data_IF_414633684835
#
_entry.id   IF_414633684835
#
_cell.length_a   1.000
_cell.length_b   1.000
_cell.length_c   1.000
_cell.angle_alpha   90.00
_cell.angle_beta   90.00
_cell.angle_gamma   90.00
#
_symmetry.space_group_name_H-M   'P 1'
#
loop_
_entity.id
_entity.type
_entity.pdbx_description
1 polymer ?
#
# COMPACT_ATOMS: atom_id res chain seq x y z
N UNK A 1 8.43 40.25 -26.61
CA UNK A 1 9.25 41.55 -25.94
C UNK A 1 8.32 41.80 -24.27
N UNK A 2 7.13 41.44 -24.54
CA UNK A 2 6.39 41.64 -22.93
C UNK A 2 7.00 40.74 -21.68
N UNK A 3 7.70 39.70 -21.92
CA UNK A 3 8.75 38.96 -20.43
C UNK A 3 9.57 39.59 -20.10
N UNK A 4 10.35 41.00 -20.95
CA UNK A 4 11.57 41.43 -20.28
C UNK A 4 11.70 42.80 -19.22
N UNK A 5 10.61 43.21 -18.90
CA UNK A 5 10.94 43.99 -17.51
C UNK A 5 10.63 43.30 -16.14
N UNK A 6 10.08 42.45 -16.19
CA UNK A 6 10.04 41.69 -14.78
C UNK A 6 11.23 40.61 -13.95
N UNK A 7 11.73 40.72 -13.78
CA UNK A 7 12.96 39.78 -13.24
C UNK A 7 12.53 38.63 -11.99
N UNK A 8 11.43 39.06 -12.20
CA UNK A 8 11.09 37.85 -10.98
C UNK A 8 9.72 36.71 -11.57
N UNK A 9 9.91 36.72 -12.92
CA UNK A 9 8.68 35.49 -13.75
C UNK A 9 9.11 34.95 -14.79
N UNK A 10 10.14 34.34 -15.33
CA UNK A 10 10.63 33.98 -16.01
C UNK A 10 10.62 32.26 -15.29
N UNK A 11 10.68 31.63 -14.70
CA UNK A 11 10.89 30.22 -13.82
C UNK A 11 9.06 30.05 -13.94
N UNK A 12 8.58 31.17 -13.58
CA UNK A 12 6.94 30.39 -13.51
C UNK A 12 6.62 29.78 -15.20
N UNK A 13 7.54 30.75 -16.13
CA UNK A 13 6.91 30.42 -17.60
C UNK A 13 8.08 29.28 -17.95
N UNK A 14 8.95 28.80 -17.67
CA UNK A 14 9.60 27.49 -17.55
C UNK A 14 8.64 26.56 -17.15
N UNK A 15 7.93 26.69 -15.64
CA UNK A 15 7.39 25.53 -14.90
C UNK A 15 6.34 25.18 -15.27
N UNK A 16 5.52 26.09 -16.11
CA UNK A 16 4.52 26.35 -16.92
C UNK A 16 4.52 25.76 -18.13
N UNK A 17 6.00 25.75 -18.77
CA UNK A 17 6.24 24.90 -19.82
C UNK A 17 6.23 23.69 -19.91
N UNK A 18 7.17 23.51 -18.51
CA UNK A 18 7.58 22.24 -18.18
C UNK A 18 6.45 21.34 -17.71
N UNK A 19 5.09 21.89 -16.80
CA UNK A 19 4.11 21.75 -16.33
C UNK A 19 2.95 20.72 -17.32
N UNK A 20 3.09 21.73 -18.76
CA UNK A 20 1.95 21.36 -19.58
C UNK A 20 2.77 20.67 -21.16
N UNK A 21 4.21 20.42 -21.03
CA UNK A 21 4.88 19.78 -22.17
C UNK A 21 4.98 20.26 -23.57
N UNK A 22 4.68 21.68 -23.40
CA UNK A 22 4.89 23.15 -24.22
C UNK A 22 6.92 22.87 -24.20
N UNK A 23 7.08 21.86 -25.60
CA UNK A 23 8.30 22.11 -25.59
C UNK A 23 8.91 22.87 -26.81
N UNK A 24 8.53 23.50 -27.60
CA UNK A 24 8.44 24.48 -28.50
C UNK A 24 8.91 26.13 -27.23
N UNK A 25 8.04 26.10 -26.50
CA UNK A 25 7.95 27.30 -25.34
C UNK A 25 8.85 26.71 -24.78
N UNK A 26 9.54 26.03 -24.41
CA UNK A 26 10.77 25.83 -23.46
C UNK A 26 11.75 25.88 -24.34
N UNK A 27 12.12 25.39 -25.18
CA UNK A 27 13.38 25.29 -26.22
C UNK A 27 13.43 26.84 -26.31
N UNK A 28 12.58 27.72 -26.72
CA UNK A 28 13.01 29.40 -27.07
C UNK A 28 13.11 29.70 -25.72
N UNK A 29 12.44 29.50 -24.84
CA UNK A 29 12.74 30.02 -23.29
C UNK A 29 14.18 29.62 -22.90
N UNK A 30 15.00 28.32 -23.11
CA UNK A 30 16.22 28.67 -22.76
C UNK A 30 17.27 28.91 -23.46
N UNK A 31 17.03 29.30 -24.90
CA UNK A 31 17.83 30.66 -25.48
C UNK A 31 17.74 31.91 -24.99
N UNK A 32 16.62 32.50 -23.94
CA UNK A 32 16.88 33.66 -23.36
C UNK A 32 18.05 33.86 -22.71
N UNK A 33 18.60 35.02 -22.28
CA UNK A 33 19.90 35.23 -21.24
C UNK A 33 19.14 35.23 -19.77
N UNK A 34 17.59 34.75 -19.47
CA UNK A 34 17.16 35.13 -18.46
C UNK A 34 17.10 33.40 -17.67
N UNK A 35 18.79 33.55 -16.51
CA UNK A 35 19.24 32.04 -16.21
C UNK A 35 18.45 31.86 -15.27
N UNK A 36 17.09 32.18 -14.64
CA UNK A 36 16.72 31.85 -13.35
C UNK A 36 15.64 30.74 -13.59
N UNK A 37 16.51 29.66 -13.57
CA UNK A 37 15.88 27.98 -14.01
C UNK A 37 15.47 27.64 -12.33
N UNK A 38 14.00 27.76 -12.92
CA UNK A 38 13.34 27.32 -11.18
C UNK A 38 13.68 25.76 -11.28
N UNK A 39 14.46 25.04 -9.75
CA UNK A 39 14.75 23.70 -9.59
C UNK A 39 13.44 23.22 -10.21
N UNK A 40 12.32 23.60 -9.81
CA UNK A 40 10.75 22.79 -9.94
C UNK A 40 10.37 22.54 -11.72
N UNK A 41 11.39 22.70 -12.01
CA UNK A 41 10.92 22.34 -13.95
C UNK A 41 11.70 21.06 -14.47
N UNK A 42 12.36 20.59 -13.84
CA UNK A 42 12.87 19.54 -14.05
C UNK A 42 11.95 18.28 -13.52
N UNK A 43 12.00 18.22 -12.10
CA UNK A 43 10.86 17.29 -11.51
C UNK A 43 9.26 17.29 -11.88
N UNK A 44 8.95 18.87 -12.53
CA UNK A 44 7.74 18.62 -12.86
C UNK A 44 7.75 18.02 -14.45
N UNK A 45 8.87 18.44 -15.08
CA UNK A 45 8.98 17.42 -16.45
C UNK A 45 8.55 15.76 -16.51
N UNK A 46 9.94 16.12 -15.53
CA UNK A 46 9.66 14.24 -15.07
C UNK A 46 8.58 13.68 -14.32
N UNK A 47 7.75 14.36 -13.59
CA UNK A 47 6.72 13.53 -13.11
C UNK A 47 5.72 13.75 -13.86
N UNK A 48 5.32 14.67 -15.23
CA UNK A 48 4.68 14.74 -16.01
C UNK A 48 5.05 13.70 -17.29
N UNK A 49 6.06 12.95 -17.36
CA UNK A 49 6.33 12.52 -18.64
C UNK A 49 7.40 12.98 -19.80
N UNK A 50 7.48 14.82 -19.56
CA UNK A 50 7.58 15.34 -20.98
C UNK A 50 9.00 15.43 -21.37
N UNK A 51 8.94 13.98 -22.11
CA UNK A 51 10.60 13.58 -22.87
C UNK A 51 11.13 14.82 -23.90
N UNK A 52 10.04 15.33 -24.53
CA UNK A 52 10.54 16.89 -25.21
C UNK A 52 11.48 17.91 -24.43
N UNK A 53 10.09 18.02 -23.05
CA UNK A 53 10.92 19.01 -22.63
C UNK A 53 12.17 18.64 -21.93
N UNK A 54 12.03 17.16 -21.34
CA UNK A 54 13.76 16.74 -20.83
C UNK A 54 14.47 16.64 -21.72
N UNK A 55 14.53 16.39 -22.52
CA UNK A 55 15.79 16.80 -23.82
C UNK A 55 15.98 17.81 -23.76
N UNK A 56 15.02 19.13 -24.03
CA UNK A 56 15.42 20.79 -23.88
C UNK A 56 16.09 20.64 -23.05
N UNK A 57 15.55 20.29 -21.72
CA UNK A 57 16.55 20.64 -20.27
C UNK A 57 17.75 20.12 -20.02
N UNK A 58 17.84 18.84 -20.94
CA UNK A 58 19.27 17.87 -21.27
C UNK A 58 20.41 18.72 -21.73
N UNK A 59 20.03 19.59 -22.68
CA UNK A 59 21.08 20.41 -23.12
C UNK A 59 21.52 21.52 -22.15
N UNK A 60 20.73 21.73 -21.48
CA UNK A 60 22.12 22.64 -20.24
C UNK A 60 22.04 22.15 -19.27
N UNK A 61 23.20 21.60 -18.71
CA UNK A 61 23.68 20.93 -17.60
C UNK A 61 24.14 22.20 -16.16
N UNK A 62 24.13 23.37 -16.16
CA UNK A 62 23.25 24.04 -15.11
C UNK A 62 22.12 23.78 -14.76
N UNK A 63 21.31 23.56 -15.30
CA UNK A 63 19.58 22.89 -14.99
C UNK A 63 20.23 21.85 -13.98
N UNK A 64 20.65 21.06 -13.84
CA UNK A 64 20.99 19.90 -13.59
C UNK A 64 20.97 19.72 -12.06
N UNK A 65 21.57 20.57 -11.81
CA UNK A 65 22.53 19.74 -10.60
C UNK A 65 22.43 19.72 -8.98
N UNK A 66 21.28 19.88 -8.50
CA UNK A 66 20.15 19.78 -7.53
C UNK A 66 19.03 19.02 -7.45
N UNK A 67 18.71 18.07 -8.33
CA UNK A 67 17.22 17.55 -8.65
C UNK A 67 17.19 16.31 -8.20
N UNK A 68 15.74 15.78 -7.82
CA UNK A 68 15.43 14.28 -7.51
C UNK A 68 14.70 14.16 -8.66
N UNK A 69 14.48 14.21 -10.18
CA UNK A 69 13.75 14.22 -11.10
C UNK A 69 13.86 12.94 -11.58
N UNK A 70 15.06 11.87 -11.17
CA UNK A 70 14.53 10.29 -11.58
C UNK A 70 13.51 9.73 -10.49
N UNK A 71 13.57 10.24 -9.23
CA UNK A 71 12.93 9.97 -8.34
C UNK A 71 11.36 10.48 -8.84
N UNK A 72 11.40 11.57 -9.43
CA UNK A 72 10.25 12.21 -9.55
C UNK A 72 9.66 11.22 -10.75
N UNK A 73 10.03 10.83 -11.64
CA UNK A 73 9.99 10.04 -12.64
C UNK A 73 9.19 8.74 -12.22
N UNK A 74 10.41 8.32 -11.11
CA UNK A 74 9.80 6.86 -10.83
C UNK A 74 8.56 6.79 -10.08
N UNK A 75 8.56 8.02 -9.12
CA UNK A 75 7.16 8.00 -7.97
C UNK A 75 6.03 7.39 -9.34
N UNK A 76 6.12 8.59 -10.23
CA UNK A 76 4.86 8.53 -11.85
C UNK A 76 4.99 7.56 -12.32
N UNK A 77 5.93 6.28 -12.35
CA UNK A 77 5.83 5.59 -13.20
C UNK A 77 6.33 5.10 -14.64
N UNK A 78 7.33 6.68 -14.78
CA UNK A 78 7.37 7.35 -16.14
C UNK A 78 9.43 6.36 -17.17
N UNK A 79 9.11 5.05 -16.95
CA UNK A 79 10.67 4.53 -17.45
C UNK A 79 11.08 5.48 -18.36
N UNK A 80 10.90 5.96 -19.45
CA UNK A 80 11.41 6.84 -20.56
C UNK A 80 11.99 7.65 -19.68
N UNK A 81 11.33 8.56 -18.97
CA UNK A 81 11.99 9.98 -18.28
C UNK A 81 13.08 9.10 -17.47
N UNK A 82 12.87 8.27 -16.59
CA UNK A 82 14.10 7.82 -15.79
C UNK A 82 15.61 7.49 -16.72
N UNK A 83 14.82 7.03 -18.02
CA UNK A 83 15.93 6.51 -18.58
C UNK A 83 17.02 7.74 -19.09
N UNK A 84 16.29 8.22 -19.67
CA UNK A 84 16.68 9.86 -20.54
C UNK A 84 17.74 10.72 -19.39
N UNK A 85 16.91 10.71 -18.09
CA UNK A 85 17.52 11.65 -16.85
C UNK A 85 18.36 10.82 -16.61
N UNK A 86 18.63 9.29 -16.67
CA UNK A 86 19.81 8.71 -16.14
C UNK A 86 21.35 8.78 -17.05
N UNK A 87 21.19 9.19 -18.15
CA UNK A 87 22.31 9.44 -19.02
C UNK A 87 22.71 10.61 -18.79
N UNK A 88 22.42 11.50 -17.70
CA UNK A 88 22.62 13.00 -17.42
C UNK A 88 23.95 12.55 -16.23
N UNK A 89 25.25 12.87 -16.30
CA UNK A 89 26.68 12.50 -15.17
C UNK A 89 25.71 12.84 -13.90
N UNK A 90 25.11 14.05 -13.73
CA UNK A 90 24.81 14.40 -12.06
C UNK A 90 23.67 14.34 -11.72
N UNK A 91 22.72 13.54 -12.51
CA UNK A 91 21.31 12.88 -12.22
C UNK A 91 21.58 11.73 -11.56
N UNK A 92 21.12 11.79 -9.95
CA UNK A 92 21.68 10.50 -9.26
C UNK A 92 20.01 10.11 -8.45
N UNK A 93 19.80 8.72 -8.83
CA UNK A 93 18.32 8.55 -7.78
C UNK A 93 18.83 8.37 -6.45
N UNK A 94 18.05 8.40 -5.67
CA UNK A 94 18.24 8.77 -4.32
C UNK A 94 17.48 7.04 -3.70
N UNK A 95 17.46 6.65 -2.41
CA UNK A 95 17.15 5.58 -2.12
C UNK A 95 15.56 5.41 -2.38
N UNK A 96 14.82 6.57 -2.28
CA UNK A 96 13.22 6.83 -2.39
C UNK A 96 12.89 5.95 -3.72
N UNK A 97 13.45 6.04 -5.00
CA UNK A 97 13.32 5.85 -6.46
C UNK A 97 12.85 4.27 -6.48
N UNK A 98 13.76 3.57 -5.76
CA UNK A 98 13.31 2.23 -5.77
C UNK A 98 12.23 2.03 -5.02
N UNK A 99 11.65 2.54 -4.00
CA UNK A 99 11.20 2.30 -2.60
C UNK A 99 9.76 2.78 -3.18
N UNK A 100 9.73 3.58 -3.48
CA UNK A 100 8.31 3.94 -4.09
C UNK A 100 8.02 3.37 -5.77
N UNK A 101 8.79 3.29 -6.20
CA UNK A 101 8.94 2.28 -7.69
C UNK A 101 8.40 1.00 -7.31
N UNK A 102 8.86 0.81 -6.29
CA UNK A 102 8.31 -0.91 -5.38
C UNK A 102 7.06 -1.00 -4.81
N UNK A 103 6.74 0.03 -4.20
CA UNK A 103 5.37 -0.11 -3.62
C UNK A 103 4.19 0.22 -4.64
N UNK A 104 4.82 1.00 -5.71
CA UNK A 104 3.99 1.29 -6.90
C UNK A 104 3.69 -0.23 -8.22
N UNK A 105 4.37 -1.04 -8.03
CA UNK A 105 4.65 -2.04 -8.67
C UNK A 105 5.36 -2.19 -9.92
N UNK A 106 6.04 -0.73 -10.34
CA UNK A 106 6.66 -0.42 -11.38
C UNK A 106 7.80 -1.07 -11.67
N UNK A 107 7.76 -2.37 -11.50
CA UNK A 107 9.24 -3.45 -12.09
C UNK A 107 10.19 -3.31 -12.76
N UNK A 108 9.92 -2.46 -13.93
CA UNK A 108 10.85 -2.19 -15.02
C UNK A 108 11.58 -0.72 -14.81
N UNK A 109 10.94 -0.10 -13.77
CA UNK A 109 11.84 0.93 -12.90
C UNK A 109 12.80 0.45 -11.96
N UNK A 110 12.03 -0.73 -11.41
CA UNK A 110 12.85 -1.28 -9.88
C UNK A 110 14.18 -2.38 -11.13
N UNK A 111 14.10 -2.86 -11.69
CA UNK A 111 14.86 -3.38 -12.62
C UNK A 111 15.96 -2.79 -13.05
N UNK A 112 15.45 -1.13 -13.29
CA UNK A 112 16.58 -0.56 -14.14
C UNK A 112 17.70 0.26 -13.61
N UNK A 113 16.96 0.93 -11.98
CA UNK A 113 17.78 1.06 -11.08
C UNK A 113 18.55 0.22 -10.08
N UNK A 114 18.18 -1.08 -10.32
CA UNK A 114 18.95 -1.86 -9.75
C UNK A 114 20.07 -2.04 -10.79
N UNK A 115 19.71 -2.24 -12.38
CA UNK A 115 20.96 -2.76 -12.88
C UNK A 115 22.10 -1.68 -13.01
N UNK A 116 21.86 -0.24 -13.17
CA UNK A 116 22.14 0.80 -13.45
C UNK A 116 23.26 0.89 -11.90
N UNK A 117 23.12 0.70 -10.70
CA UNK A 117 23.09 0.44 -9.63
C UNK A 117 23.54 1.97 -8.97
N UNK A 118 21.77 2.94 -9.28
CA UNK A 118 22.02 4.14 -9.32
C UNK A 118 21.45 5.19 -7.97
N UNK A 119 21.30 3.55 -7.08
CA UNK A 119 20.36 3.83 -6.28
C UNK A 119 20.49 2.33 -5.27
N UNK A 120 20.56 2.45 -3.63
CA UNK A 120 20.18 1.55 -3.07
C UNK A 120 18.64 1.17 -2.73
N UNK A 121 18.39 0.38 -2.04
CA UNK A 121 17.10 0.70 -1.03
C UNK A 121 16.93 0.32 0.48
N UNK A 122 16.02 0.47 1.11
CA UNK A 122 15.20 -0.07 2.16
C UNK A 122 14.10 -1.54 2.51
N UNK A 123 13.98 -1.42 3.80
CA UNK A 123 13.30 -2.89 4.11
C UNK A 123 11.99 -2.61 3.09
N UNK A 124 11.66 -0.90 3.44
CA UNK A 124 10.28 -0.04 2.77
C UNK A 124 10.03 -0.84 1.45
N UNK A 125 11.18 -1.13 -0.09
CA UNK A 125 10.47 -0.96 -0.85
C UNK A 125 10.34 -2.60 -0.79
N UNK A 126 10.27 -3.93 -0.11
CA UNK A 126 9.60 -5.15 -0.11
C UNK A 126 8.33 -5.38 0.87
N UNK A 127 7.97 -4.53 2.07
CA UNK A 127 7.65 -4.05 2.76
C UNK A 127 6.10 -3.51 1.74
N UNK A 128 6.64 -2.08 1.17
CA UNK A 128 5.44 -1.60 0.52
C UNK A 128 5.24 -2.00 -0.72
N UNK A 129 5.99 -3.14 -1.40
CA UNK A 129 5.63 -4.22 -2.33
C UNK A 129 4.60 -5.24 -2.36
N UNK A 130 5.08 -5.72 -0.96
CA UNK A 130 4.18 -6.71 -0.42
C UNK A 130 2.56 -6.28 -0.04
N UNK A 131 2.67 -5.11 0.64
CA UNK A 131 1.42 -4.85 0.83
C UNK A 131 0.94 -4.04 -0.08
N UNK A 132 0.91 -3.87 -1.21
CA UNK A 132 1.01 -3.71 -2.81
C UNK A 132 0.06 -4.63 -3.35
N UNK A 133 0.34 -5.57 -3.09
CA UNK A 133 0.55 -6.89 -3.53
C UNK A 133 1.36 -7.26 -5.24
N UNK A 134 2.01 -6.65 -5.02
CA UNK A 134 3.18 -6.55 -5.79
C UNK A 134 4.45 -7.65 -6.37
N UNK A 135 3.92 -9.14 -6.32
CA UNK A 135 4.47 -10.11 -5.93
C UNK A 135 5.75 -10.28 -6.94
N UNK A 136 5.71 -9.93 -8.44
CA UNK A 136 6.51 -9.95 -9.05
C UNK A 136 8.00 -8.74 -8.89
N UNK A 137 7.60 -7.53 -8.26
CA UNK A 137 8.55 -7.05 -7.76
C UNK A 137 9.18 -7.50 -6.10
N UNK A 138 8.18 -8.29 -5.70
CA UNK A 138 8.68 -8.94 -4.29
C UNK A 138 9.91 -9.81 -4.67
N UNK A 139 9.31 -10.83 -5.49
CA UNK A 139 10.46 -11.81 -6.28
C UNK A 139 11.81 -11.10 -6.79
N UNK A 140 11.53 -10.00 -7.27
CA UNK A 140 12.73 -9.18 -7.88
C UNK A 140 13.46 -9.03 -6.40
N UNK A 141 13.49 -8.25 -5.80
CA UNK A 141 13.86 -7.75 -4.60
C UNK A 141 14.29 -8.72 -3.87
N UNK A 142 13.42 -9.74 -3.84
CA UNK A 142 13.97 -11.04 -3.15
C UNK A 142 15.22 -11.59 -3.38
N UNK A 143 15.40 -11.81 -4.63
CA UNK A 143 16.58 -12.72 -5.73
C UNK A 143 17.88 -11.95 -5.98
N UNK A 144 17.67 -10.25 -6.18
CA UNK A 144 18.47 -9.57 -6.54
C UNK A 144 19.10 -8.68 -5.06
N UNK A 145 18.33 -8.42 -4.07
CA UNK A 145 18.63 -7.40 -2.56
C UNK A 145 18.55 -7.72 -1.69
N UNK A 146 19.82 -7.63 -0.74
CA UNK A 146 20.22 -8.12 0.51
C UNK A 146 19.65 -7.75 1.53
N UNK A 147 18.63 -6.21 1.22
CA UNK A 147 18.09 -5.53 2.19
C UNK A 147 17.08 -6.35 2.72
N UNK A 148 16.13 -7.49 2.46
CA UNK A 148 15.22 -7.95 2.87
C UNK A 148 14.07 -7.22 2.96
N UNK A 149 13.27 -7.70 4.36
CA UNK A 149 11.64 -7.19 4.45
C UNK A 149 11.96 -7.03 5.98
N UNK A 150 10.69 -6.41 6.22
CA UNK A 150 10.31 -6.75 8.04
C UNK A 150 8.82 -7.77 7.87
N UNK A 151 8.38 -7.52 9.68
CA UNK A 151 7.32 -8.64 9.33
C UNK A 151 5.84 -7.38 9.02
N UNK A 152 5.89 -6.99 8.90
CA UNK A 152 5.00 -5.51 7.86
C UNK A 152 4.64 -5.98 6.68
N UNK A 153 6.03 -6.66 5.93
CA UNK A 153 5.39 -7.16 4.24
C UNK A 153 4.55 -8.18 4.39
N UNK A 154 4.36 -9.45 5.57
CA UNK A 154 3.74 -10.19 5.31
C UNK A 154 2.00 -9.49 6.37
N UNK A 155 2.51 -9.52 7.57
CA UNK A 155 0.90 -8.65 7.97
C UNK A 155 0.54 -7.91 6.86
N UNK A 156 0.57 -6.99 6.54
CA UNK A 156 0.37 -5.98 5.89
C UNK A 156 -0.25 -6.12 4.17
N UNK A 157 0.50 -7.27 3.99
CA UNK A 157 0.08 -8.43 2.53
C UNK A 157 -1.41 -9.52 2.72
N UNK A 158 -1.14 -9.86 4.02
CA UNK A 158 -2.51 -10.19 4.73
C UNK A 158 -3.97 -9.93 5.18
N UNK A 159 -3.46 -8.61 5.31
CA UNK A 159 -4.08 -7.91 5.61
C UNK A 159 -5.21 -6.66 4.67
N UNK A 160 -4.51 -7.28 3.55
CA UNK A 160 -4.75 -6.40 2.01
C UNK A 160 -5.01 -7.37 0.93
N UNK A 161 -5.06 -8.57 1.58
CA UNK A 161 -5.73 -9.85 0.82
C UNK A 161 -4.99 -10.28 -0.49
N UNK A 162 -3.77 -10.21 -0.45
CA UNK A 162 -2.42 -10.30 -1.31
C UNK A 162 -2.30 -12.02 -0.92
N UNK A 163 -3.06 -13.27 -1.47
CA UNK A 163 -2.68 -14.60 -0.64
C UNK A 163 -1.21 -14.59 -1.61
N UNK A 164 -1.20 -14.56 -2.68
CA UNK A 164 0.28 -15.04 -3.36
C UNK A 164 1.36 -14.72 -2.71
N UNK A 165 1.35 -13.16 -2.59
CA UNK A 165 2.48 -12.64 -1.70
C UNK A 165 2.83 -13.14 -0.25
N UNK A 166 1.89 -13.51 0.29
CA UNK A 166 1.68 -14.32 1.80
C UNK A 166 2.63 -15.39 1.33
N UNK A 167 1.79 -16.35 0.51
CA UNK A 167 2.72 -17.45 0.64
C UNK A 167 3.91 -17.45 -0.15
N UNK A 168 4.50 -16.57 -0.83
CA UNK A 168 5.67 -16.53 -1.45
C UNK A 168 6.38 -16.23 -0.15
N UNK A 169 6.43 -14.93 0.63
CA UNK A 169 6.98 -14.39 2.09
C UNK A 169 7.30 -15.56 2.82
N UNK A 170 5.89 -16.44 3.17
CA UNK A 170 6.24 -18.02 4.17
C UNK A 170 7.33 -18.96 3.67
N UNK A 171 7.62 -18.71 2.12
CA UNK A 171 7.91 -20.23 1.61
C UNK A 171 9.74 -19.61 1.67
N UNK A 172 9.77 -18.13 1.54
CA UNK A 172 11.33 -17.74 0.61
C UNK A 172 11.90 -16.60 1.73
N UNK A 173 11.18 -16.24 2.90
CA UNK A 173 11.72 -15.38 4.05
C UNK A 173 10.95 -15.94 5.28
N UNK A 174 12.32 -15.35 5.63
CA UNK A 174 12.42 -16.07 7.42
C UNK A 174 12.23 -15.29 8.78
N UNK A 175 11.69 -13.63 7.84
CA UNK A 175 11.40 -12.64 9.22
C UNK A 175 9.69 -13.06 9.80
N UNK A 176 9.11 -13.75 8.80
CA UNK A 176 7.91 -13.68 9.61
C UNK A 176 6.74 -13.19 9.65
N UNK A 177 5.81 -12.87 10.30
CA UNK A 177 4.39 -12.29 10.41
C UNK A 177 5.01 -12.32 11.91
N UNK A 178 3.64 -11.29 12.28
CA UNK A 178 3.32 -10.85 13.79
C UNK A 178 1.48 -11.98 13.87
N UNK A 179 0.94 -11.36 15.25
CA UNK A 179 -0.58 -11.26 15.02
C UNK A 179 -1.18 -10.52 13.90
N UNK A 180 -0.95 -9.26 13.70
CA UNK A 180 -1.57 -8.19 13.06
C UNK A 180 -1.59 -9.41 11.55
N UNK A 181 -1.26 -9.99 10.62
CA UNK A 181 -1.13 -10.90 10.06
C UNK A 181 -2.85 -11.41 10.05
N UNK A 182 -3.13 -12.07 11.07
CA UNK A 182 -4.10 -13.01 10.85
C UNK A 182 -5.15 -11.63 11.44
N UNK A 183 -4.90 -11.06 12.29
CA UNK A 183 -5.78 -9.96 12.77
C UNK A 183 -6.40 -8.97 11.81
N UNK A 184 -5.46 -8.80 10.74
CA UNK A 184 -5.64 -7.80 9.80
C UNK A 184 -6.88 -8.51 8.94
N UNK A 185 -6.25 -10.15 8.56
CA UNK A 185 -6.98 -11.04 7.39
C UNK A 185 -8.16 -10.90 7.42
N UNK A 186 -8.55 -11.28 8.90
CA UNK A 186 -9.73 -11.33 9.73
C UNK A 186 -10.62 -10.54 9.64
N UNK A 187 -10.40 -9.29 9.94
CA UNK A 187 -10.97 -7.97 9.88
C UNK A 187 -11.59 -7.21 8.24
N UNK A 188 -10.90 -7.85 7.31
CA UNK A 188 -11.19 -7.74 6.14
C UNK A 188 -11.89 -8.70 5.33
N UNK A 189 -12.46 -9.85 5.97
CA UNK A 189 -13.06 -10.59 5.11
C UNK A 189 -11.80 -12.04 4.45
N UNK A 190 -10.63 -11.62 4.52
CA UNK A 190 -9.93 -12.57 3.78
C UNK A 190 -9.42 -14.08 4.22
N UNK A 191 -10.76 -14.91 4.21
CA UNK A 191 -10.77 -16.52 4.75
C UNK A 191 -9.89 -16.99 4.45
N UNK A 192 -9.69 -17.09 3.21
CA UNK A 192 -8.15 -17.80 2.67
C UNK A 192 -7.10 -17.43 3.35
N UNK A 193 -6.68 -16.37 3.57
CA UNK A 193 -5.25 -16.14 4.41
C UNK A 193 -5.83 -16.43 5.74
N UNK A 194 -6.42 -16.15 6.35
CA UNK A 194 -6.49 -16.68 7.68
C UNK A 194 -6.21 -18.01 7.82
N UNK A 195 -7.03 -19.25 6.69
CA UNK A 195 -7.07 -20.62 7.04
C UNK A 195 -5.15 -20.82 6.20
N UNK A 196 -4.74 -20.27 5.42
CA UNK A 196 -3.29 -20.08 5.31
C UNK A 196 -2.38 -20.04 6.71
N UNK A 197 -2.63 -19.09 7.06
CA UNK A 197 -1.65 -18.34 8.45
C UNK A 197 -1.97 -19.37 9.68
N UNK A 198 -3.42 -20.23 9.59
CA UNK A 198 -3.52 -20.79 10.75
C UNK A 198 -3.04 -22.16 10.41
N UNK A 199 -2.48 -22.97 9.43
CA UNK A 199 -2.33 -24.10 9.16
C UNK A 199 -0.52 -24.17 8.92
N UNK A 200 -0.20 -23.14 8.72
CA UNK A 200 1.23 -22.63 8.33
C UNK A 200 2.45 -22.10 9.59
N UNK A 201 1.03 -20.93 10.19
CA UNK A 201 2.03 -20.29 11.45
C UNK A 201 1.79 -20.60 12.39
N UNK A 202 2.37 -20.09 13.48
CA UNK A 202 2.24 -20.39 15.20
C UNK A 202 2.00 -19.16 15.89
N UNK A 203 2.33 -17.75 15.28
CA UNK A 203 1.81 -16.46 15.78
C UNK A 203 0.25 -16.45 16.40
N UNK A 204 -0.68 -17.25 15.48
CA UNK A 204 -2.10 -16.98 16.05
C UNK A 204 -2.79 -15.49 15.46
N UNK A 205 -3.60 -15.48 16.49
CA UNK A 205 -4.81 -14.35 16.33
C UNK A 205 -4.89 -13.48 17.62
N UNK A 206 -5.11 -12.54 17.79
CA UNK A 206 -5.69 -11.91 19.14
C UNK A 206 -7.48 -11.54 19.35
N UNK A 207 -7.93 -11.55 20.39
CA UNK A 207 -9.57 -11.23 20.50
C UNK A 207 -9.78 -10.27 19.09
N UNK A 208 -9.07 -9.55 18.36
CA UNK A 208 -9.60 -8.61 17.49
C UNK A 208 -9.94 -9.22 16.03
N UNK A 209 -9.10 -10.01 15.71
CA UNK A 209 -9.59 -11.09 15.03
C UNK A 209 -11.44 -11.21 14.64
N UNK A 210 -11.48 -11.83 15.87
CA UNK A 210 -12.78 -12.53 15.90
C UNK A 210 -13.88 -11.35 16.23
N UNK A 211 -13.21 -10.13 16.92
CA UNK A 211 -14.15 -8.90 17.19
C UNK A 211 -14.72 -8.47 16.35
N UNK A 212 -13.49 -7.68 15.09
CA UNK A 212 -13.65 -7.12 14.07
C UNK A 212 -13.95 -7.78 12.85
N UNK A 213 -13.70 -9.09 12.81
CA UNK A 213 -14.60 -9.95 11.75
C UNK A 213 -16.09 -10.00 11.44
N UNK A 214 -16.85 -10.15 13.38
CA UNK A 214 -17.95 -9.92 13.65
C UNK A 214 -18.56 -8.75 13.41
N UNK A 215 -17.86 -7.41 13.18
CA UNK A 215 -18.16 -6.13 13.49
C UNK A 215 -18.43 -5.96 11.93
N UNK A 216 -17.53 -6.48 10.53
CA UNK A 216 -17.96 -6.31 9.54
C UNK A 216 -18.54 -7.30 9.18
N UNK A 217 -19.30 -8.05 9.67
CA UNK A 217 -20.22 -9.16 9.17
C UNK A 217 -19.41 -10.23 8.58
N UNK A 218 -18.17 -10.97 8.82
CA UNK A 218 -17.80 -11.87 8.18
C UNK A 218 -17.84 -13.42 8.68
N UNK A 219 -19.02 -13.73 8.49
CA UNK A 219 -19.74 -14.61 9.26
C UNK A 219 -18.98 -15.96 9.27
N UNK A 220 -18.30 -16.42 7.86
CA UNK A 220 -17.30 -17.00 7.34
C UNK A 220 -16.11 -17.28 8.23
N UNK A 221 -15.52 -16.17 8.19
CA UNK A 221 -14.06 -16.18 9.19
C UNK A 221 -15.00 -16.13 10.66
N UNK A 222 -15.55 -15.94 11.45
CA UNK A 222 -15.91 -16.01 12.52
C UNK A 222 -16.06 -17.50 12.65
N UNK A 223 -17.14 -18.41 12.12
CA UNK A 223 -16.72 -20.05 12.04
C UNK A 223 -15.56 -20.36 12.25
N UNK A 224 -14.84 -19.82 11.31
CA UNK A 224 -13.64 -20.58 11.03
C UNK A 224 -12.55 -20.38 12.17
N UNK A 225 -12.56 -19.07 12.76
CA UNK A 225 -12.15 -18.84 13.94
C UNK A 225 -12.52 -19.53 14.76
N UNK A 226 -13.93 -19.32 15.69
CA UNK A 226 -14.00 -20.44 16.35
C UNK A 226 -14.00 -22.04 16.30
N UNK A 227 -14.41 -22.38 15.00
CA UNK A 227 -13.89 -24.17 15.11
C UNK A 227 -12.26 -24.32 15.21
N UNK A 228 -11.64 -23.14 15.10
CA UNK A 228 -9.73 -23.24 15.25
C UNK A 228 -9.64 -23.50 16.28
N UNK A 229 -10.30 -23.48 17.68
CA UNK A 229 -10.18 -22.79 18.59
C UNK A 229 -9.40 -21.59 19.25
N UNK A 230 -9.48 -20.41 18.46
CA UNK A 230 -9.09 -19.03 18.17
C UNK A 230 -9.54 -18.52 19.24
N UNK A 231 -10.85 -19.51 20.07
CA UNK A 231 -12.01 -18.91 21.20
C UNK A 231 -11.86 -18.11 22.44
N UNK A 232 -10.94 -17.12 21.97
CA UNK A 232 -10.94 -15.88 23.26
C UNK A 232 -11.46 -14.89 22.47
N UNK A 233 -12.60 -14.76 22.70
CA UNK A 233 -13.79 -13.67 22.05
C UNK A 233 -14.03 -12.59 23.18
N UNK A 234 -14.11 -11.60 23.35
CA UNK A 234 -14.55 -11.05 24.50
C UNK A 234 -16.24 -10.76 23.75
N UNK A 235 -16.92 -10.23 24.84
CA UNK A 235 -18.67 -10.44 24.40
C UNK A 235 -18.70 -9.77 22.94
N UNK A 236 -17.76 -8.96 22.87
CA UNK A 236 -17.89 -7.87 21.53
C UNK A 236 -18.43 -8.87 20.03
N UNK A 237 -17.71 -9.68 20.25
CA UNK A 237 -18.02 -10.45 19.08
C UNK A 237 -19.44 -10.86 18.68
N UNK A 238 -20.22 -11.46 20.08
CA UNK A 238 -21.38 -11.62 19.57
C UNK A 238 -22.44 -10.08 20.04
N UNK A 239 -21.77 -9.18 20.91
CA UNK A 239 -22.80 -7.97 20.57
C UNK A 239 -22.39 -7.73 19.45
N UNK A 240 -21.53 -7.63 18.56
CA UNK A 240 -21.30 -6.86 17.15
C UNK A 240 -22.52 -8.58 15.80
N UNK A 241 -22.39 -9.03 16.18
CA UNK A 241 -23.44 -9.97 15.92
C UNK A 241 -24.95 -9.14 15.77
N UNK A 242 -24.92 -9.27 17.22
CA UNK A 242 -26.28 -8.83 17.18
C UNK A 242 -26.76 -7.77 16.84
N UNK A 243 -25.95 -6.69 16.96
CA UNK A 243 -25.73 -5.24 16.18
C UNK A 243 -25.99 -4.85 14.84
N UNK A 244 -25.46 -6.02 13.76
CA UNK A 244 -25.97 -6.04 12.73
C UNK A 244 -27.08 -7.02 12.59
N UNK A 245 -27.41 -7.91 13.38
CA UNK A 245 -29.06 -8.08 12.96
C UNK A 245 -28.50 -9.80 12.97
N UNK A 246 -27.16 -10.47 12.51
CA UNK A 246 -26.59 -11.81 11.86
C UNK A 246 -27.27 -12.98 12.45
N UNK A 247 -29.07 -13.27 12.72
CA UNK A 247 -29.75 -13.80 13.64
C UNK A 247 -28.68 -15.51 13.58
N UNK A 248 -28.24 -16.08 12.42
CA UNK A 248 -27.62 -17.25 12.33
C UNK A 248 -25.88 -17.04 12.83
N UNK A 249 -25.32 -16.00 12.52
CA UNK A 249 -23.88 -15.65 13.51
C UNK A 249 -24.25 -16.00 14.90
N UNK A 250 -25.45 -15.04 15.23
CA UNK A 250 -25.86 -15.38 16.79
C UNK A 250 -25.83 -16.64 17.47
N UNK A 251 -26.97 -16.90 16.97
CA UNK A 251 -27.23 -18.37 17.13
C UNK A 251 -26.17 -19.81 17.13
N UNK A 252 -25.44 -19.26 16.29
CA UNK A 252 -23.81 -20.04 16.00
C UNK A 252 -23.00 -19.78 17.29
N UNK A 253 -22.62 -18.95 17.88
CA UNK A 253 -22.08 -17.91 19.02
C UNK A 253 -22.72 -18.37 19.94
N UNK A 254 -23.66 -18.21 20.24
CA UNK A 254 -24.20 -18.96 21.26
C UNK A 254 -24.25 -20.36 21.77
N UNK A 255 -24.21 -21.13 20.56
CA UNK A 255 -24.05 -22.91 20.43
C UNK A 255 -22.49 -22.54 20.96
N UNK A 256 -21.11 -21.90 20.32
CA UNK A 256 -20.17 -22.11 21.07
C UNK A 256 -20.00 -21.28 22.45
N UNK A 257 -20.57 -21.24 23.00
CA UNK A 257 -20.86 -20.66 24.56
C UNK A 257 -20.39 -19.04 24.65
N UNK A 258 -20.62 -18.36 23.99
CA UNK A 258 -20.52 -16.70 23.77
C UNK A 258 -21.93 -16.71 24.52
N UNK A 259 -21.55 -15.46 24.77
CA UNK A 259 -22.83 -14.40 25.51
C UNK A 259 -22.83 -13.48 25.39
N UNK A 260 -24.08 -12.55 24.83
CA UNK A 260 -24.28 -11.30 24.50
C UNK A 260 -24.14 -10.44 25.67
N UNK A 261 -23.84 -8.93 26.05
CA UNK A 261 -24.20 -8.19 27.22
C UNK A 261 -25.57 -7.87 26.87
N UNK A 262 -25.55 -7.53 27.96
CA UNK A 262 -27.43 -7.12 28.31
C UNK A 262 -27.43 -5.69 27.12
N UNK A 263 -26.54 -4.96 27.21
CA UNK A 263 -26.84 -3.59 26.61
C UNK A 263 -27.21 -3.87 25.01
N UNK A 264 -26.18 -4.98 24.48
CA UNK A 264 -26.51 -5.18 22.99
C UNK A 264 -27.96 -6.06 22.57
N UNK A 265 -28.37 -6.70 23.72
CA UNK A 265 -30.19 -7.06 23.47
C UNK A 265 -30.54 -6.47 23.79
N UNK A 266 -30.73 -5.27 24.60
CA UNK A 266 -31.55 -4.05 24.63
C UNK A 266 -31.39 -3.24 23.54
N UNK A 267 -30.81 -2.62 22.87
CA UNK A 267 -30.18 -2.23 21.51
C UNK A 267 -30.63 -2.21 20.45
N UNK A 268 -30.93 -3.99 20.19
CA UNK A 268 -31.23 -4.72 18.96
C UNK A 268 -32.41 -5.34 19.03
N UNK A 269 -33.50 -5.47 20.25
CA UNK A 269 -34.38 -5.60 20.33
C UNK A 269 -35.82 -5.49 19.73
N UNK A 270 -35.39 -4.16 18.84
CA UNK A 270 -36.27 -3.84 17.72
C UNK A 270 -35.97 -4.48 16.42
N UNK A 271 -34.51 -4.56 15.94
CA UNK A 271 -34.32 -5.50 14.54
C UNK A 271 -34.65 -6.92 14.65
N UNK A 272 -34.87 -7.48 15.15
CA UNK A 272 -34.81 -9.51 15.08
C UNK A 272 -36.66 -9.10 15.40
N UNK A 273 -37.24 -10.25 14.11
CA UNK A 273 -38.41 -10.46 14.56
C UNK A 273 -38.70 -11.35 15.87
N UNK A 274 -39.98 -11.60 16.42
CA UNK A 274 -40.42 -12.12 17.45
C UNK A 274 -39.51 -13.35 18.07
N UNK A 275 -39.57 -14.23 16.98
CA UNK A 275 -39.19 -15.79 16.86
C UNK A 275 -37.61 -15.60 17.39
N UNK A 276 -36.68 -14.69 16.40
CA UNK A 276 -35.30 -14.59 16.30
C UNK A 276 -35.24 -14.27 17.86
N UNK A 277 -36.09 -13.52 18.56
CA UNK A 277 -35.70 -12.82 19.88
C UNK A 277 -35.97 -13.73 20.94
N UNK A 278 -37.30 -14.84 20.96
CA UNK A 278 -37.44 -15.52 21.49
C UNK A 278 -36.42 -16.95 21.97
N UNK A 279 -35.70 -17.22 20.65
CA UNK A 279 -34.68 -18.05 20.31
C UNK A 279 -33.31 -17.67 20.43
N UNK A 280 -33.28 -16.38 20.73
CA UNK A 280 -31.79 -16.19 21.31
C UNK A 280 -32.26 -16.10 23.29
N UNK A 281 -33.29 -15.51 23.57
CA UNK A 281 -33.15 -15.77 24.86
C UNK A 281 -33.34 -16.83 25.39
N UNK A 282 -34.50 -17.55 24.99
CA UNK A 282 -34.12 -19.16 25.42
C UNK A 282 -32.87 -20.13 25.19
N UNK A 283 -31.59 -19.55 24.48
CA UNK A 283 -30.42 -19.74 24.69
C UNK A 283 -29.09 -19.56 25.20
N UNK A 284 -29.72 -17.49 25.76
CA UNK A 284 -28.65 -17.11 26.97
C UNK A 284 -29.12 -17.68 28.60
N UNK A 285 -30.49 -18.11 28.69
CA UNK A 285 -31.28 -18.89 29.82
C UNK A 285 -30.68 -20.13 30.44
N UNK A 286 -29.77 -21.19 28.97
CA UNK A 286 -29.38 -22.15 29.50
C UNK A 286 -27.63 -22.35 29.62
#
# INVERSE_FOLDING_TARGET
>A
MWLYSRGGRSWRALSAAANHGHAHVMHFLLQTPIKNWGPVSMDTAASKNRVEVLRNLQAHPEVVSQHHAIDAAAVHGHLEAVVLLHEIPLATASVKAINVASAKGYLSIVEFLHANNTAGCTLAAMDDAAANGHLEVVKFLHTHRTEGCSTDAMDLAATRGHLDVVTFLHTHRHEGCTHDAMDGAASRGHLEIVRFLHENRTEGCTEAAMDRASQNNFADVVQFLVACGHASSSSRAIDAAVGNGNTHLVEFLLTHGHRPSVDALESCAWKLDESSFESMFALVDN
#
